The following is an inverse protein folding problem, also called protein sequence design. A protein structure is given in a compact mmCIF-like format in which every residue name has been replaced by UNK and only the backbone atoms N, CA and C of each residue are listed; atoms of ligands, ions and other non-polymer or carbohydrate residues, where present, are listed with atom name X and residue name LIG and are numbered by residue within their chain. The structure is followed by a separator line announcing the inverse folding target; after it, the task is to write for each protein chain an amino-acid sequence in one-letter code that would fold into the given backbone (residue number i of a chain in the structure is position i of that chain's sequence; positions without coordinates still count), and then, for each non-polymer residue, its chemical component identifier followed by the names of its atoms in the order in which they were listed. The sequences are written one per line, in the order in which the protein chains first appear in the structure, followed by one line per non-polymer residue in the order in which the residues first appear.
data_IF_306547939691
#
_entry.id   IF_306547939691
#
_cell.length_a   1.000
_cell.length_b   1.000
_cell.length_c   1.000
_cell.angle_alpha   90.00
_cell.angle_beta   90.00
_cell.angle_gamma   90.00
#
_symmetry.space_group_name_H-M   'P 1'
#
loop_
_entity.id
_entity.type
_entity.pdbx_description
1 polymer ?
#
# COMPACT_ATOMS: atom_id res chain seq x y z
N UNK A 1 -24.90 -4.93 7.73
CA UNK A 1 -23.93 -3.98 6.65
C UNK A 1 -23.06 -4.66 5.86
N UNK A 2 -22.83 -4.37 4.94
CA UNK A 2 -22.02 -5.74 3.65
C UNK A 2 -21.30 -4.24 2.90
N UNK A 3 -19.65 -4.74 3.45
CA UNK A 3 -18.85 -4.19 2.29
C UNK A 3 -18.78 -4.15 0.93
N UNK A 4 -18.86 -2.85 0.52
CA UNK A 4 -18.61 -3.67 -1.02
C UNK A 4 -17.49 -3.04 -1.70
N UNK A 5 -16.70 -1.89 -0.71
CA UNK A 5 -15.05 -2.09 -1.79
C UNK A 5 -14.43 -1.59 -0.11
N UNK A 6 -12.98 -1.33 -0.41
CA UNK A 6 -12.28 -0.59 0.83
C UNK A 6 -12.90 0.81 1.74
N UNK A 7 -13.23 1.36 1.32
CA UNK A 7 -13.58 2.63 1.94
C UNK A 7 -15.11 2.65 1.97
N UNK A 8 -15.86 1.70 1.93
CA UNK A 8 -17.47 2.10 1.49
C UNK A 8 -18.09 0.46 2.35
N UNK A 9 -19.93 1.17 2.78
CA UNK A 9 -20.39 -0.28 3.26
C UNK A 9 -21.86 -0.05 2.87
N UNK A 10 -22.51 -0.95 2.16
CA UNK A 10 -24.10 -0.92 2.36
C UNK A 10 -24.54 -0.91 3.67
N UNK A 11 -25.27 -0.13 3.85
CA UNK A 11 -26.36 -0.72 5.12
C UNK A 11 -27.75 -0.70 4.42
N UNK A 12 -28.75 -1.83 4.79
CA UNK A 12 -29.60 -1.77 4.92
C UNK A 12 -30.40 -1.92 5.81
N UNK A 13 -31.57 -0.70 6.17
CA UNK A 13 -32.12 -0.99 7.08
C UNK A 13 -33.88 -1.05 7.00
N UNK A 14 -34.43 -1.83 7.79
CA UNK A 14 -35.89 -2.14 7.42
C UNK A 14 -36.79 -0.61 7.69
N UNK A 15 -37.81 0.27 7.23
CA UNK A 15 -38.60 1.02 7.46
C UNK A 15 -39.64 0.06 7.33
N UNK A 16 -40.62 0.32 8.10
CA UNK A 16 -42.04 -0.44 8.35
C UNK A 16 -41.87 -1.58 7.20
N UNK A 17 -42.67 -1.13 6.02
CA UNK A 17 -43.31 -2.49 5.03
C UNK A 17 -42.32 -1.71 3.79
N UNK A 18 -40.95 -0.96 3.75
CA UNK A 18 -39.58 -1.01 2.83
C UNK A 18 -38.57 -1.20 3.65
N UNK A 19 -37.90 -1.43 2.68
CA UNK A 19 -36.05 -0.87 3.27
C UNK A 19 -35.87 0.18 2.70
N UNK A 20 -34.76 0.99 3.09
CA UNK A 20 -34.04 2.15 3.00
C UNK A 20 -32.48 1.38 2.73
N UNK A 21 -31.51 1.21 1.57
CA UNK A 21 -30.70 1.49 1.19
C UNK A 21 -29.36 2.43 1.57
N UNK A 22 -28.43 2.46 1.95
CA UNK A 22 -27.51 3.91 2.39
C UNK A 22 -25.75 3.68 2.20
N UNK A 23 -25.28 3.48 1.15
CA UNK A 23 -23.64 3.93 0.98
C UNK A 23 -22.91 4.87 1.72
N UNK A 24 -22.39 4.47 2.92
CA UNK A 24 -21.75 4.79 4.13
C UNK A 24 -19.84 4.88 3.94
N UNK A 25 -19.36 5.75 4.48
CA UNK A 25 -17.59 5.37 4.23
C UNK A 25 -17.04 4.91 5.47
N UNK A 26 -16.19 3.86 5.22
CA UNK A 26 -15.34 3.22 6.11
C UNK A 26 -14.61 3.98 6.86
N UNK A 27 -14.53 4.22 8.23
CA UNK A 27 -13.75 5.33 9.47
C UNK A 27 -12.63 5.21 8.74
N UNK A 28 -11.62 5.34 8.63
CA UNK A 28 -10.30 5.23 8.48
C UNK A 28 -9.38 6.48 8.93
N UNK A 29 -8.07 5.97 9.95
CA UNK A 29 -7.04 6.27 10.20
C UNK A 29 -5.64 6.68 9.25
N UNK A 30 -5.11 8.03 8.93
CA UNK A 30 -4.20 7.96 7.96
C UNK A 30 -2.62 8.47 8.76
N UNK A 31 -1.81 8.13 8.51
CA UNK A 31 -0.50 8.17 9.35
C UNK A 31 0.58 8.65 7.30
N UNK A 32 1.07 8.95 7.95
CA UNK A 32 2.43 9.52 6.75
C UNK A 32 3.46 8.83 7.89
N UNK A 33 4.45 7.75 7.11
CA UNK A 33 5.27 6.82 7.43
C UNK A 33 6.44 7.37 6.61
N UNK A 34 7.60 7.53 7.13
CA UNK A 34 9.09 7.32 6.17
C UNK A 34 9.73 5.20 6.19
N UNK A 35 9.43 4.94 4.80
CA UNK A 35 9.31 3.54 4.34
C UNK A 35 10.62 3.44 3.99
N UNK A 36 11.77 2.84 4.01
CA UNK A 36 12.64 2.98 3.61
C UNK A 36 13.76 1.42 3.58
N UNK A 37 15.18 0.94 2.87
CA UNK A 37 15.37 -0.30 2.47
C UNK A 37 17.03 0.19 2.03
N UNK A 38 17.78 -1.28 2.33
CA UNK A 38 19.11 -1.15 1.78
C UNK A 38 19.57 -2.29 1.32
N UNK A 39 20.22 -2.17 -0.25
CA UNK A 39 20.40 -3.54 -1.00
C UNK A 39 21.51 -4.09 -0.21
N UNK A 40 21.27 -5.41 -0.12
CA UNK A 40 22.52 -6.22 0.78
C UNK A 40 22.65 -7.33 0.69
N UNK A 41 23.03 -8.48 1.64
CA UNK A 41 22.88 -10.09 1.17
C UNK A 41 21.75 -10.46 1.59
N UNK A 42 21.08 -10.24 2.45
CA UNK A 42 19.72 -10.66 3.15
C UNK A 42 19.02 -10.34 2.20
N UNK A 43 18.28 -8.64 1.49
CA UNK A 43 17.52 -8.03 0.67
C UNK A 43 18.45 -8.18 -0.33
N UNK A 44 18.57 -8.71 -1.43
CA UNK A 44 19.83 -8.70 -2.55
C UNK A 44 18.65 -7.82 -3.72
N UNK A 45 17.27 -7.34 -3.62
CA UNK A 45 17.19 -6.76 -4.37
C UNK A 45 15.72 -5.52 -4.08
N UNK A 46 14.87 -4.98 -5.15
CA UNK A 46 14.10 -3.83 -4.59
C UNK A 46 12.78 -4.62 -3.65
N UNK A 47 12.69 -5.55 -4.21
CA UNK A 47 11.85 -6.40 -3.53
C UNK A 47 11.64 -7.26 -2.47
N UNK A 48 12.84 -7.93 -2.24
CA UNK A 48 13.55 -8.13 -0.76
C UNK A 48 13.54 -6.85 0.36
N UNK A 49 14.06 -6.29 -0.30
CA UNK A 49 14.18 -4.77 1.25
C UNK A 49 12.58 -4.24 1.38
N UNK A 50 11.97 -4.06 0.57
CA UNK A 50 10.28 -3.59 1.32
C UNK A 50 9.88 -4.93 1.75
N UNK A 51 10.55 -5.81 1.45
CA UNK A 51 9.41 -7.47 2.31
C UNK A 51 9.81 -7.31 3.38
N UNK A 52 11.49 -7.15 3.70
CA UNK A 52 11.72 -6.98 4.96
C UNK A 52 11.94 -5.11 5.81
N UNK A 53 10.85 -4.67 5.04
CA UNK A 53 10.75 -3.79 5.60
C UNK A 53 8.99 -3.52 6.20
N UNK A 54 8.45 -5.04 5.94
CA UNK A 54 7.12 -5.11 6.18
C UNK A 54 5.66 -4.60 5.23
N UNK A 55 6.38 -4.04 3.74
CA UNK A 55 5.74 -3.36 3.24
C UNK A 55 5.30 -4.28 2.03
N UNK A 56 4.40 -4.38 1.29
CA UNK A 56 3.23 -4.58 0.27
C UNK A 56 4.15 -4.52 -1.09
N UNK A 57 4.22 -5.55 -1.78
CA UNK A 57 4.73 -5.80 -3.04
C UNK A 57 4.33 -4.14 -3.79
N UNK A 58 2.86 -4.19 -4.03
CA UNK A 58 2.56 -3.30 -4.36
C UNK A 58 3.04 -1.83 -4.38
N UNK A 59 3.17 -1.10 -3.23
CA UNK A 59 4.48 -0.28 -3.15
C UNK A 59 5.91 -0.60 -3.55
N UNK A 60 6.19 -1.79 -4.04
CA UNK A 60 7.48 -1.83 -4.64
C UNK A 60 7.72 -1.75 -6.37
N UNK A 61 6.40 -2.30 -6.60
CA UNK A 61 5.69 -1.93 -8.32
C UNK A 61 5.89 -0.53 -8.49
N UNK A 62 5.25 0.17 -7.51
CA UNK A 62 4.97 1.71 -7.80
C UNK A 62 6.40 2.30 -7.83
N UNK A 63 7.11 2.00 -7.08
CA UNK A 63 8.58 2.64 -6.98
C UNK A 63 9.41 2.30 -8.17
N UNK A 64 9.26 1.04 -8.81
CA UNK A 64 10.03 0.57 -9.75
C UNK A 64 9.06 1.17 -11.14
N UNK A 65 8.18 1.35 -11.30
CA UNK A 65 7.53 2.42 -11.85
C UNK A 65 7.65 4.16 -12.09
N UNK A 66 8.26 4.17 -10.97
CA UNK A 66 8.29 5.73 -10.88
C UNK A 66 9.82 5.81 -11.77
N UNK A 67 11.21 5.12 -11.60
CA UNK A 67 12.30 5.43 -11.74
C UNK A 67 11.93 4.07 -13.64
N UNK A 68 11.17 3.62 -13.56
CA UNK A 68 11.20 2.98 -15.10
C UNK A 68 12.14 2.99 -16.28
N UNK A 69 11.73 4.52 -16.43
CA UNK A 69 12.70 5.48 -17.09
C UNK A 69 14.63 5.12 -16.88
N UNK A 70 14.58 5.36 -15.70
CA UNK A 70 16.11 5.97 -15.31
C UNK A 70 16.54 4.51 -14.46
N UNK A 71 16.48 3.52 -13.62
CA UNK A 71 16.52 2.58 -13.41
C UNK A 71 16.06 1.69 -13.54
N UNK A 72 16.95 -0.18 -14.21
CA UNK A 72 16.28 -0.93 -14.10
C UNK A 72 16.56 -2.12 -12.63
N UNK A 73 15.90 -1.75 -12.15
CA UNK A 73 15.71 -2.61 -10.62
C UNK A 73 16.14 -3.92 -10.35
N UNK A 74 16.28 -4.51 -11.43
CA UNK A 74 16.47 -6.01 -11.86
C UNK A 74 17.85 -6.26 -11.92
N UNK A 75 18.80 -5.38 -12.48
CA UNK A 75 20.02 -5.45 -12.70
C UNK A 75 21.13 -4.56 -12.40
N UNK A 76 20.74 -3.22 -11.96
CA UNK A 76 21.69 -2.30 -11.51
C UNK A 76 21.81 -1.73 -10.43
N UNK A 77 21.02 -2.26 -9.20
CA UNK A 77 20.96 -2.45 -7.94
C UNK A 77 22.35 -2.97 -7.36
N UNK A 78 22.95 -2.35 -6.88
CA UNK A 78 24.21 -2.82 -5.93
C UNK A 78 24.15 -2.54 -4.30
N UNK A 79 25.19 -3.81 -3.63
CA UNK A 79 25.40 -3.85 -2.39
C UNK A 79 25.15 -2.36 -1.75
N UNK A 80 24.52 -1.84 -1.19
CA UNK A 80 24.88 -0.35 -0.33
C UNK A 80 23.99 0.65 -0.89
N UNK A 81 23.47 0.33 -1.39
CA UNK A 81 22.20 1.11 -2.10
C UNK A 81 21.10 1.18 -1.32
N UNK A 82 20.39 2.35 -0.86
CA UNK A 82 19.40 2.85 -0.43
C UNK A 82 18.47 3.55 -1.06
N UNK A 83 17.22 3.36 -0.15
CA UNK A 83 15.89 3.96 -0.52
C UNK A 83 14.82 4.03 0.63
N UNK A 84 14.23 5.48 0.41
CA UNK A 84 12.91 5.83 0.80
C UNK A 84 12.01 6.32 0.28
N UNK A 85 11.25 6.29 0.98
CA UNK A 85 9.75 7.12 0.86
C UNK A 85 9.19 7.34 1.59
N UNK A 86 8.27 8.57 1.44
CA UNK A 86 7.33 9.07 2.24
C UNK A 86 5.77 8.84 2.08
N UNK A 87 5.07 7.98 2.51
CA UNK A 87 3.79 6.94 2.18
C UNK A 87 2.81 7.18 3.35
N UNK A 88 1.31 7.57 2.74
CA UNK A 88 0.07 8.12 3.56
C UNK A 88 -0.22 6.26 3.58
N UNK A 89 -0.08 5.52 5.25
CA UNK A 89 -1.19 4.22 5.00
C UNK A 89 -2.10 4.00 5.67
N UNK A 90 -3.13 3.51 5.73
CA UNK A 90 -4.45 3.80 5.84
C UNK A 90 -5.03 2.76 6.79
N UNK A 91 -5.07 2.94 7.83
CA UNK A 91 -6.11 1.73 8.70
C UNK A 91 -7.07 2.10 9.13
N UNK A 92 -7.98 0.82 9.24
CA UNK A 92 -9.14 0.60 9.83
C UNK A 92 -9.05 0.29 11.27
#
# INVERSE_FOLDING_TARGET
EYEIDNDRFLRVTRADASFIAEVLPIPKTRSLEVVGGQIDRNAPSLFAAMDEAGEAIDLSIGLAGIFSGEIDFNTEVQPGDRFELLVEKQYR
#
